data_IF_294401767763
#
_entry.id   IF_294401767763
#
_cell.length_a   1.000
_cell.length_b   1.000
_cell.length_c   1.000
_cell.angle_alpha   90.00
_cell.angle_beta   90.00
_cell.angle_gamma   90.00
#
_symmetry.space_group_name_H-M   'P 1'
#
loop_
_entity.id
_entity.type
_entity.pdbx_description
1 polymer ?
#
# COMPACT_ATOMS: atom_id res chain seq x y z
N UNK A 1 -22.12 4.86 -31.96
CA UNK A 1 -22.64 3.88 -31.74
C UNK A 1 -22.00 3.49 -30.41
N UNK A 2 -22.84 2.69 -29.41
CA UNK A 2 -22.26 1.75 -28.02
C UNK A 2 -21.63 0.65 -28.61
N UNK A 3 -20.33 0.43 -28.40
CA UNK A 3 -19.29 -0.50 -28.48
C UNK A 3 -20.28 -1.54 -27.55
N UNK A 4 -20.40 -2.66 -28.39
CA UNK A 4 -20.90 -4.30 -27.09
C UNK A 4 -19.94 -4.25 -25.87
N UNK A 5 -20.73 -4.41 -24.62
CA UNK A 5 -20.19 -5.03 -23.80
C UNK A 5 -19.21 -5.74 -24.41
N UNK A 6 -17.89 -6.34 -23.78
CA UNK A 6 -17.50 -7.64 -23.75
C UNK A 6 -17.72 -8.88 -23.22
N UNK A 7 -17.92 -9.77 -23.88
CA UNK A 7 -18.13 -10.98 -22.92
C UNK A 7 -17.47 -12.07 -22.50
N UNK A 8 -16.17 -11.98 -22.95
CA UNK A 8 -14.97 -12.19 -23.00
C UNK A 8 -14.58 -12.79 -21.67
N UNK A 9 -13.93 -14.46 -21.15
CA UNK A 9 -13.54 -14.56 -19.78
C UNK A 9 -12.98 -13.16 -19.08
N UNK A 10 -12.92 -13.03 -17.32
CA UNK A 10 -11.58 -12.92 -16.92
C UNK A 10 -10.68 -13.36 -17.35
N UNK A 11 -9.09 -13.24 -17.86
CA UNK A 11 -7.99 -13.54 -17.69
C UNK A 11 -7.02 -13.11 -16.80
N UNK A 12 -5.97 -13.92 -16.30
CA UNK A 12 -4.85 -13.93 -15.92
C UNK A 12 -3.81 -12.88 -16.43
N UNK A 13 -2.97 -11.80 -16.02
CA UNK A 13 -2.86 -11.11 -17.15
C UNK A 13 -1.05 -11.04 -16.72
N UNK A 14 -0.34 -11.37 -17.76
CA UNK A 14 1.34 -11.10 -17.08
C UNK A 14 1.91 -9.74 -17.74
N UNK A 15 3.06 -9.42 -17.11
CA UNK A 15 3.98 -8.67 -17.27
C UNK A 15 3.98 -7.85 -19.18
N UNK A 16 3.82 -8.55 -19.74
CA UNK A 16 3.55 -8.28 -21.24
C UNK A 16 2.15 -7.49 -21.34
N UNK A 17 1.44 -7.57 -20.37
CA UNK A 17 -0.11 -6.87 -21.04
C UNK A 17 -0.01 -5.40 -19.75
N UNK A 18 1.16 -5.36 -19.33
CA UNK A 18 1.20 -4.06 -18.73
C UNK A 18 1.35 -2.72 -19.48
N UNK A 19 1.86 -2.65 -21.22
CA UNK A 19 1.14 -1.41 -21.80
C UNK A 19 -0.24 -1.46 -22.02
N UNK A 20 -1.21 -2.44 -22.26
CA UNK A 20 -2.44 -2.14 -22.62
C UNK A 20 -2.98 -2.01 -20.27
N UNK A 21 -2.71 -2.42 -19.59
CA UNK A 21 -3.06 -1.74 -18.50
C UNK A 21 -2.50 -0.35 -18.50
N UNK A 22 -1.68 0.02 -18.63
CA UNK A 22 -1.33 1.52 -18.61
C UNK A 22 -2.18 2.24 -19.31
N UNK A 23 -2.61 1.83 -20.94
CA UNK A 23 -3.93 3.05 -21.76
C UNK A 23 -4.89 3.14 -20.36
N UNK A 24 -5.09 1.79 -20.31
CA UNK A 24 -6.66 1.58 -19.76
C UNK A 24 -6.49 2.81 -18.27
N UNK A 25 -5.46 3.14 -17.69
CA UNK A 25 -5.05 3.61 -16.86
C UNK A 25 -5.54 5.32 -17.24
N UNK A 26 -4.59 5.42 -18.48
CA UNK A 26 -4.75 6.73 -18.80
C UNK A 26 -6.32 6.93 -18.93
N UNK A 27 -6.61 6.37 -20.12
CA UNK A 27 -8.24 6.07 -19.95
C UNK A 27 -9.25 6.53 -19.11
N UNK A 28 -8.74 5.91 -17.44
CA UNK A 28 -9.21 6.41 -16.75
C UNK A 28 -8.93 7.76 -15.57
N UNK A 29 -7.68 8.78 -16.75
CA UNK A 29 -7.17 9.57 -15.95
C UNK A 29 -6.24 9.49 -15.00
N UNK A 30 -5.30 8.71 -14.93
CA UNK A 30 -4.85 7.89 -13.72
C UNK A 30 -3.19 8.27 -13.74
N UNK A 31 -3.08 8.43 -14.71
CA UNK A 31 -1.59 8.59 -15.67
C UNK A 31 -0.52 6.78 -15.53
N UNK A 32 0.14 6.94 -16.37
CA UNK A 32 0.53 5.34 -16.47
C UNK A 32 1.31 4.92 -15.71
N UNK A 33 1.67 5.46 -14.05
CA UNK A 33 2.47 4.97 -13.55
C UNK A 33 3.03 3.51 -13.57
N UNK A 34 4.05 3.24 -14.04
CA UNK A 34 5.06 2.04 -14.80
C UNK A 34 5.49 1.55 -13.62
N UNK A 35 6.31 2.70 -12.62
CA UNK A 35 7.12 1.99 -11.27
C UNK A 35 6.19 1.11 -10.38
N UNK A 36 4.92 1.69 -9.86
CA UNK A 36 3.56 0.76 -9.40
C UNK A 36 3.24 -0.41 -10.05
N UNK A 37 2.92 0.11 -11.56
CA UNK A 37 2.57 -1.29 -11.62
C UNK A 37 3.28 -2.34 -12.15
N UNK A 38 4.67 -2.33 -12.22
CA UNK A 38 5.31 -3.30 -12.12
C UNK A 38 5.49 -4.21 -10.73
N UNK A 39 5.54 -3.31 -9.57
CA UNK A 39 5.74 -3.68 -8.45
C UNK A 39 4.14 -4.70 -8.22
N UNK A 40 2.98 -3.95 -8.50
CA UNK A 40 2.05 -4.44 -8.24
C UNK A 40 1.67 -6.00 -8.94
N UNK A 41 2.53 -6.19 -10.43
CA UNK A 41 2.56 -7.45 -11.33
C UNK A 41 3.55 -8.42 -10.59
N UNK A 42 4.29 -7.84 -9.75
CA UNK A 42 5.35 -9.10 -8.78
C UNK A 42 4.91 -9.63 -7.66
N UNK A 43 4.03 -9.04 -6.82
CA UNK A 43 3.29 -8.92 -5.69
C UNK A 43 2.05 -9.86 -5.57
N UNK A 44 0.92 -9.64 -6.80
CA UNK A 44 -0.39 -9.39 -7.18
C UNK A 44 -0.55 -10.57 -8.41
N UNK A 45 -1.64 -10.94 -8.50
CA UNK A 45 -2.43 -11.56 -9.28
C UNK A 45 -3.12 -10.78 -10.18
N UNK A 46 -3.01 -10.10 -11.35
CA UNK A 46 -3.21 -9.00 -12.01
C UNK A 46 -4.39 -9.82 -13.07
N UNK A 47 -5.79 -9.24 -13.20
CA UNK A 47 -6.99 -9.66 -14.07
C UNK A 47 -7.29 -8.59 -14.86
N UNK A 48 -7.85 -9.56 -16.15
CA UNK A 48 -8.21 -8.51 -16.98
C UNK A 48 -9.45 -8.86 -18.08
N UNK A 49 -10.12 -7.72 -18.53
CA UNK A 49 -11.35 -8.37 -19.64
C UNK A 49 -10.77 -7.72 -20.66
N UNK A 50 -10.51 -8.32 -22.08
CA UNK A 50 -9.79 -8.34 -23.05
C UNK A 50 -11.44 -7.33 -24.29
N UNK A 51 -10.66 -6.36 -24.54
CA UNK A 51 -11.84 -5.77 -25.40
C UNK A 51 -12.47 -6.52 -26.89
N UNK A 52 -11.59 -7.33 -27.20
CA UNK A 52 -11.84 -8.35 -28.66
C UNK A 52 -10.95 -7.01 -29.69
N UNK A 53 -10.55 -5.92 -29.46
CA UNK A 53 -9.59 -5.42 -30.28
C UNK A 53 -8.35 -4.64 -29.61
N UNK A 54 -7.87 -5.66 -29.01
CA UNK A 54 -6.80 -5.59 -28.60
C UNK A 54 -6.41 -4.87 -27.93
N UNK A 55 -6.85 -4.40 -26.73
CA UNK A 55 -7.11 -3.68 -25.61
C UNK A 55 -7.88 -4.28 -24.39
N UNK A 56 -7.74 -3.45 -23.28
CA UNK A 56 -8.18 -4.02 -22.06
C UNK A 56 -9.56 -3.24 -21.76
N UNK A 57 -10.80 -3.91 -21.40
CA UNK A 57 -11.93 -3.33 -21.37
C UNK A 57 -12.16 -3.27 -19.84
N UNK A 58 -11.25 -3.60 -18.57
CA UNK A 58 -10.94 -3.40 -17.39
C UNK A 58 -9.65 -4.23 -17.10
N UNK A 59 -9.65 -4.10 -15.86
CA UNK A 59 -8.86 -4.39 -14.96
C UNK A 59 -8.87 -4.39 -13.18
N UNK A 60 -8.62 -5.62 -12.68
CA UNK A 60 -8.91 -5.95 -11.02
C UNK A 60 -7.38 -6.38 -11.11
N UNK A 61 -6.64 -6.29 -9.43
CA UNK A 61 -5.57 -6.41 -8.71
C UNK A 61 -5.46 -6.89 -7.72
N UNK A 62 -5.42 -8.50 -7.53
CA UNK A 62 -5.82 -9.18 -6.01
C UNK A 62 -4.77 -8.98 -5.40
N UNK A 63 -3.62 -8.53 -4.71
CA UNK A 63 -2.57 -8.70 -3.58
C UNK A 63 -2.97 -9.56 -2.25
N UNK A 64 -2.21 -10.65 -2.29
CA UNK A 64 -2.46 -12.06 -1.14
C UNK A 64 -1.57 -11.22 -0.62
N UNK A 65 -2.25 -11.14 1.06
CA UNK A 65 -1.03 -11.69 2.02
C UNK A 65 -1.51 -12.34 3.45
N UNK A 66 -0.74 -13.52 2.82
CA UNK A 66 -0.80 -14.93 3.85
C UNK A 66 -1.69 -15.69 3.37
N UNK A 67 -2.79 -15.68 4.27
CA UNK A 67 -4.21 -16.35 4.36
C UNK A 67 -5.19 -15.83 4.27
N UNK A 68 -4.80 -14.37 5.03
CA UNK A 68 -5.79 -13.74 6.17
C UNK A 68 -6.71 -12.87 5.53
N UNK A 69 -5.54 -12.09 4.49
CA UNK A 69 -5.81 -11.11 3.58
C UNK A 69 -5.47 -10.91 2.32
N UNK A 70 -6.67 -10.19 1.33
CA UNK A 70 -5.68 -9.90 0.17
C UNK A 70 -6.48 -8.81 0.07
N UNK A 71 -5.45 -7.41 -0.30
CA UNK A 71 -5.56 -6.08 -0.77
C UNK A 71 -6.35 -5.77 -2.53
N UNK A 72 -7.30 -5.50 -2.48
CA UNK A 72 -7.70 -5.79 -4.19
C UNK A 72 -7.59 -3.85 -4.48
N UNK A 73 -7.19 -3.76 -5.63
CA UNK A 73 -6.56 -2.32 -6.17
C UNK A 73 -6.92 -2.27 -7.73
N UNK A 74 -6.21 -1.55 -8.59
CA UNK A 74 -6.71 -1.23 -9.99
C UNK A 74 -7.98 -1.57 -10.62
N UNK A 75 -8.88 -1.59 -10.34
CA UNK A 75 -10.27 -1.67 -10.31
C UNK A 75 -11.10 -0.96 -11.53
N UNK A 76 -10.04 -1.06 -12.57
CA UNK A 76 -10.58 0.18 -13.70
C UNK A 76 -11.44 -0.44 -15.08
N UNK A 77 -12.08 0.27 -15.46
CA UNK A 77 -12.96 -0.02 -16.15
C UNK A 77 -12.92 1.11 -17.64
N UNK A 78 -13.12 0.76 -19.25
CA UNK A 78 -12.56 1.78 -19.87
C UNK A 78 -14.02 2.44 -19.74
N UNK A 79 -13.68 3.58 -20.31
CA UNK A 79 -14.85 4.76 -19.81
C UNK A 79 -16.03 4.17 -21.31
N UNK A 80 -15.50 3.87 -21.98
CA UNK A 80 -16.72 3.32 -23.47
C UNK A 80 -17.00 2.31 -22.52
N UNK A 81 -16.96 1.76 -21.86
CA UNK A 81 -17.55 0.33 -20.90
C UNK A 81 -18.18 0.59 -19.33
N UNK A 82 -18.28 1.63 -19.15
CA UNK A 82 -19.00 2.08 -18.08
C UNK A 82 -20.14 2.24 -17.58
N UNK A 83 -20.55 1.76 -16.17
CA UNK A 83 -22.11 1.55 -15.99
C UNK A 83 -22.41 0.32 -16.51
N UNK A 84 -21.92 -0.90 -17.25
CA UNK A 84 -22.01 -2.27 -17.95
C UNK A 84 -21.68 -3.32 -17.18
N UNK A 85 -21.45 -2.94 -15.99
CA UNK A 85 -21.06 -4.34 -14.98
C UNK A 85 -20.09 -4.95 -15.07
N UNK A 86 -19.24 -4.52 -16.06
CA UNK A 86 -17.85 -5.47 -15.91
C UNK A 86 -16.69 -4.83 -14.82
N UNK A 87 -17.07 -3.85 -13.91
CA UNK A 87 -16.50 -3.44 -12.64
C UNK A 87 -17.10 -4.86 -11.74
N UNK A 88 -18.38 -4.71 -11.58
CA UNK A 88 -19.10 -6.27 -10.75
C UNK A 88 -18.36 -7.25 -10.86
N UNK A 89 -18.24 -7.68 -12.17
CA UNK A 89 -17.85 -8.97 -12.87
C UNK A 89 -16.02 -8.82 -12.37
N UNK A 90 -15.22 -8.19 -12.32
CA UNK A 90 -14.02 -7.99 -12.09
C UNK A 90 -13.67 -8.30 -10.27
N UNK A 91 -14.80 -7.76 -9.69
CA UNK A 91 -14.33 -8.00 -8.81
C UNK A 91 -14.95 -9.28 -7.91
N UNK A 92 -16.09 -9.64 -8.39
CA UNK A 92 -16.40 -11.06 -8.01
C UNK A 92 -15.66 -12.06 -8.81
N UNK A 93 -15.06 -11.52 -9.50
CA UNK A 93 -13.88 -12.64 -10.16
C UNK A 93 -12.43 -12.61 -9.04
N UNK A 94 -11.81 -11.67 -8.65
CA UNK A 94 -11.03 -11.19 -7.73
C UNK A 94 -11.45 -11.77 -5.98
N UNK A 95 -12.85 -11.85 -5.91
CA UNK A 95 -13.09 -11.99 -4.63
C UNK A 95 -12.95 -13.56 -4.40
N UNK A 96 -13.66 -14.24 -5.63
CA UNK A 96 -13.89 -15.71 -5.81
C UNK A 96 -12.47 -16.30 -5.65
N UNK A 97 -11.37 -15.72 -6.14
CA UNK A 97 -9.89 -16.45 -6.22
C UNK A 97 -8.73 -15.76 -5.64
N UNK A 98 -9.18 -15.01 -4.51
CA UNK A 98 -8.38 -14.59 -3.58
C UNK A 98 -8.06 -15.29 -2.09
N UNK A 99 -8.85 -16.10 -2.25
CA UNK A 99 -8.79 -17.49 -1.31
C UNK A 99 -8.17 -17.08 0.26
N UNK A 100 -8.83 -15.83 0.67
CA UNK A 100 -8.17 -15.43 2.05
C UNK A 100 -9.47 -15.21 2.46
N UNK A 101 -9.21 -15.05 3.88
CA UNK A 101 -10.64 -14.78 5.13
C UNK A 101 -11.18 -13.38 4.82
N UNK A 102 -10.15 -12.64 4.30
CA UNK A 102 -10.76 -11.44 4.62
C UNK A 102 -10.15 -10.60 3.33
N UNK A 103 -10.77 -9.39 2.67
CA UNK A 103 -10.65 -8.41 1.57
C UNK A 103 -10.26 -7.01 2.08
N UNK A 104 -9.31 -6.03 1.54
CA UNK A 104 -9.59 -4.74 1.92
C UNK A 104 -9.11 -4.12 0.54
N UNK A 105 -9.49 -3.04 0.43
CA UNK A 105 -9.20 -1.84 -0.35
C UNK A 105 -9.72 -0.27 -0.11
N UNK A 106 -8.74 0.45 -0.98
CA UNK A 106 -8.96 1.67 -0.64
C UNK A 106 -9.72 2.17 -2.18
N UNK A 107 -11.34 2.67 -1.75
CA UNK A 107 -12.46 2.99 -2.55
C UNK A 107 -12.44 4.23 -2.86
N UNK A 108 -12.08 5.41 -4.33
CA UNK A 108 -12.78 6.71 -4.62
C UNK A 108 -14.20 7.09 -4.01
N UNK A 109 -14.09 8.29 -4.41
CA UNK A 109 -16.13 8.65 -3.92
C UNK A 109 -17.01 7.54 -5.17
N UNK A 110 -16.15 7.62 -6.88
CA UNK A 110 -17.18 6.89 -7.79
C UNK A 110 -16.94 5.47 -7.56
N UNK A 111 -15.91 4.48 -7.20
CA UNK A 111 -16.16 3.24 -6.75
C UNK A 111 -16.94 2.94 -6.09
N UNK A 112 -16.74 3.37 -5.05
CA UNK A 112 -17.56 2.92 -3.08
C UNK A 112 -18.94 2.56 -3.59
N UNK A 113 -20.02 3.17 -4.22
CA UNK A 113 -21.11 2.21 -4.25
C UNK A 113 -21.12 1.04 -4.83
N UNK A 114 -20.47 0.43 -5.44
CA UNK A 114 -19.86 -0.45 -6.37
C UNK A 114 -19.54 -1.95 -5.35
N UNK A 115 -18.42 -1.36 -4.42
CA UNK A 115 -17.95 -1.71 -3.69
C UNK A 115 -18.85 -2.38 -2.31
N UNK A 116 -19.58 -1.29 -1.68
CA UNK A 116 -21.25 -1.56 -1.09
C UNK A 116 -22.17 -2.48 -1.09
N UNK A 117 -21.98 -2.65 -2.46
CA UNK A 117 -23.29 -3.68 -2.52
C UNK A 117 -22.65 -4.76 -2.76
N UNK A 118 -21.25 -5.25 -2.91
CA UNK A 118 -20.46 -6.51 -3.00
C UNK A 118 -20.42 -6.96 -1.37
N UNK A 119 -20.75 -6.06 -0.24
CA UNK A 119 -20.69 -6.25 1.04
C UNK A 119 -19.13 -5.75 1.59
N UNK A 120 -18.97 -4.89 1.49
CA UNK A 120 -17.73 -4.27 1.61
C UNK A 120 -17.99 -3.13 2.42
N UNK A 121 -17.76 -3.01 3.60
CA UNK A 121 -18.24 -1.98 4.99
C UNK A 121 -16.92 -1.17 4.70
N UNK A 122 -17.10 -0.19 5.07
CA UNK A 122 -16.08 1.54 5.47
C UNK A 122 -16.12 1.40 6.75
N UNK A 123 -14.19 1.15 6.71
CA UNK A 123 -13.50 0.94 7.95
C UNK A 123 -12.52 2.64 8.81
N UNK A 124 -12.55 3.56 7.65
CA UNK A 124 -11.64 4.70 7.87
C UNK A 124 -11.72 5.94 6.69
N UNK A 125 -11.02 6.84 6.20
CA UNK A 125 -11.16 7.50 5.56
C UNK A 125 -9.31 7.66 5.42
N UNK A 126 -8.57 8.11 4.11
CA UNK A 126 -7.23 8.29 3.64
C UNK A 126 -7.50 9.32 2.94
N UNK A 127 -6.92 10.53 3.08
CA UNK A 127 -6.43 11.69 2.38
C UNK A 127 -5.60 11.96 2.30
N UNK A 128 -5.31 11.68 0.67
CA UNK A 128 -3.92 12.39 -0.15
C UNK A 128 -3.15 13.67 0.31
N UNK A 129 -2.40 14.17 0.96
CA UNK A 129 -1.77 15.49 0.77
C UNK A 129 -0.90 15.95 -0.33
N UNK A 130 -0.87 16.35 -0.92
CA UNK A 130 0.03 17.13 -1.83
C UNK A 130 0.67 18.48 -2.11
N UNK A 131 2.41 18.51 -2.48
CA UNK A 131 3.13 19.45 -2.45
C UNK A 131 3.89 19.68 -2.47
N UNK A 132 5.22 20.80 -2.19
CA UNK A 132 6.48 20.71 -1.62
C UNK A 132 6.36 21.13 -0.25
N UNK A 133 7.08 19.80 0.34
CA UNK A 133 7.71 20.05 1.60
C UNK A 133 8.66 21.10 1.87
N UNK A 134 8.10 21.83 2.93
CA UNK A 134 9.27 22.78 3.67
C UNK A 134 9.39 23.00 4.74
N UNK A 135 10.28 23.64 5.29
CA UNK A 135 11.19 23.28 6.72
C UNK A 135 11.02 21.96 7.52
N UNK A 136 11.82 21.05 6.68
CA UNK A 136 12.17 20.25 7.04
C UNK A 136 13.67 19.60 8.03
N UNK A 137 13.23 19.13 8.97
CA UNK A 137 14.26 19.39 10.12
C UNK A 137 15.24 18.40 9.81
N UNK A 138 15.44 17.08 9.06
CA UNK A 138 16.66 16.16 9.15
C UNK A 138 17.21 15.85 9.80
N UNK A 139 17.07 15.66 11.21
CA UNK A 139 17.60 15.19 12.49
C UNK A 139 18.67 14.40 12.38
N UNK A 140 18.59 13.14 11.63
CA UNK A 140 19.56 12.16 10.82
C UNK A 140 19.00 10.83 12.00
N UNK A 141 18.28 10.69 12.57
CA UNK A 141 17.82 9.78 13.85
C UNK A 141 17.71 8.02 12.92
N UNK A 142 16.39 8.57 11.72
CA UNK A 142 16.59 7.39 11.06
C UNK A 142 17.84 7.14 10.29
N UNK A 143 18.19 5.56 9.84
CA UNK A 143 19.12 5.26 8.93
C UNK A 143 18.59 4.53 7.84
N UNK A 144 19.30 4.67 6.71
CA UNK A 144 19.45 3.76 5.72
C UNK A 144 18.94 2.05 6.37
N UNK A 145 18.03 1.51 5.69
CA UNK A 145 17.45 -0.27 5.92
C UNK A 145 18.76 -0.93 5.55
N UNK A 146 19.43 -1.87 6.44
CA UNK A 146 20.18 -3.08 6.21
C UNK A 146 19.62 -4.21 5.89
N UNK A 147 20.15 -5.32 5.54
CA UNK A 147 19.41 -6.38 5.13
C UNK A 147 19.35 -7.03 6.50
N UNK A 148 20.28 -6.99 7.81
CA UNK A 148 19.75 -7.34 8.72
C UNK A 148 18.86 -6.71 9.56
N UNK A 149 17.81 -5.32 9.20
CA UNK A 149 16.95 -4.43 9.91
C UNK A 149 15.76 -5.62 9.26
N UNK A 150 15.98 -5.94 8.35
CA UNK A 150 14.58 -6.97 7.52
C UNK A 150 13.50 -7.54 8.50
N UNK A 151 14.10 -9.13 9.19
CA UNK A 151 13.04 -9.39 9.59
C UNK A 151 12.41 -8.34 11.27
N UNK A 152 13.31 -7.72 11.28
CA UNK A 152 12.29 -6.75 12.67
C UNK A 152 11.28 -5.61 11.82
N UNK A 153 11.53 -5.79 10.39
CA UNK A 153 10.69 -4.98 9.93
C UNK A 153 9.79 -5.76 9.07
N UNK A 154 9.96 -6.99 9.16
CA UNK A 154 8.60 -7.88 8.72
C UNK A 154 7.90 -7.86 9.90
N UNK A 155 8.65 -8.36 11.16
CA UNK A 155 7.85 -8.43 12.58
C UNK A 155 6.81 -7.51 12.39
N UNK A 156 7.29 -6.07 12.51
CA UNK A 156 6.32 -5.03 12.97
C UNK A 156 5.24 -4.82 11.88
N UNK A 157 5.84 -4.98 10.63
CA UNK A 157 4.87 -4.73 9.42
C UNK A 157 3.73 -6.28 9.82
N UNK A 158 3.91 -7.29 10.02
CA UNK A 158 2.77 -8.31 10.23
C UNK A 158 1.79 -8.55 11.31
N UNK A 159 2.76 -7.62 12.80
CA UNK A 159 2.14 -6.91 13.74
C UNK A 159 0.86 -6.05 13.51
N UNK A 160 1.49 -4.94 13.26
CA UNK A 160 0.95 -3.69 12.80
C UNK A 160 -0.28 -4.24 11.52
N UNK A 161 0.10 -4.76 10.18
CA UNK A 161 -1.04 -4.58 9.16
C UNK A 161 -1.97 -5.70 9.85
N UNK A 162 -1.50 -7.07 10.18
CA UNK A 162 -2.47 -8.05 11.19
C UNK A 162 -2.49 -9.56 9.69
N UNK A 163 -1.71 -9.02 8.95
CA UNK A 163 -1.37 -10.14 7.81
C UNK A 163 0.07 -10.81 7.28
N UNK A 164 0.65 -11.61 7.02
CA UNK A 164 2.06 -11.47 6.66
C UNK A 164 1.83 -11.26 4.81
N UNK A 165 2.60 -9.53 5.07
CA UNK A 165 3.11 -9.40 3.98
C UNK A 165 4.60 -9.49 3.45
N UNK A 166 4.86 -10.83 3.78
CA UNK A 166 6.49 -11.50 3.32
C UNK A 166 6.95 -10.98 2.29
N UNK A 167 6.33 -11.14 1.09
CA UNK A 167 6.25 -11.09 -0.45
C UNK A 167 7.00 -8.93 -0.32
N UNK A 168 5.79 -8.52 -0.09
CA UNK A 168 5.85 -7.20 -0.25
C UNK A 168 6.90 -6.45 0.20
N UNK A 169 7.12 -6.75 1.68
CA UNK A 169 8.31 -6.19 2.37
C UNK A 169 9.63 -6.44 2.16
N UNK A 170 9.87 -7.79 1.38
CA UNK A 170 11.08 -8.13 0.70
C UNK A 170 11.21 -6.96 -0.50
N UNK A 171 10.48 -6.80 -0.91
CA UNK A 171 10.43 -5.78 -2.29
C UNK A 171 10.85 -4.30 -2.01
N UNK A 172 10.44 -3.95 -0.87
CA UNK A 172 10.27 -2.33 -0.35
C UNK A 172 12.03 -1.94 -0.47
N UNK A 173 12.89 -2.35 -0.37
CA UNK A 173 14.29 -2.02 -0.38
C UNK A 173 14.56 -1.43 -2.12
N UNK A 174 14.17 -2.15 -3.02
CA UNK A 174 14.28 -2.44 -4.27
C UNK A 174 13.32 -1.34 -4.89
N UNK A 175 11.70 -1.15 -4.68
CA UNK A 175 10.82 -0.49 -4.76
C UNK A 175 11.17 0.83 -4.36
N UNK A 176 11.83 1.56 -2.92
CA UNK A 176 11.10 2.64 -2.71
C UNK A 176 13.24 3.07 -3.02
N UNK A 177 13.20 4.31 -3.73
CA UNK A 177 14.54 4.88 -3.20
C UNK A 177 14.94 5.57 -2.59
N UNK A 178 14.20 5.53 -0.99
CA UNK A 178 15.19 5.60 -0.08
C UNK A 178 14.13 4.61 1.26
N UNK A 179 14.53 3.69 1.50
CA UNK A 179 13.69 3.47 3.03
C UNK A 179 14.92 3.36 4.16
N UNK A 180 13.88 3.57 4.89
CA UNK A 180 14.92 4.11 6.64
C UNK A 180 14.44 3.25 7.80
N UNK A 181 14.50 3.31 8.68
CA UNK A 181 14.41 2.68 9.94
C UNK A 181 14.50 3.20 11.39
N UNK A 182 14.17 3.36 12.07
CA UNK A 182 14.32 4.02 13.39
C UNK A 182 14.55 2.91 14.41
N UNK A 183 16.03 2.38 14.55
CA UNK A 183 16.57 1.43 15.78
C UNK A 183 16.47 1.94 17.16
N UNK A 184 15.74 0.71 18.11
CA UNK A 184 15.73 0.78 18.84
C UNK A 184 16.79 0.92 19.78
N UNK A 185 17.30 1.45 20.57
CA UNK A 185 18.49 1.53 21.61
C UNK A 185 18.22 0.22 22.15
N UNK A 186 19.66 -0.89 22.27
CA UNK A 186 19.58 -1.84 22.57
C UNK A 186 19.29 -1.79 24.40
N UNK A 187 17.90 -2.39 24.73
CA UNK A 187 17.89 -2.24 25.90
C UNK A 187 19.05 -2.95 27.26
N UNK A 188 18.82 -2.30 28.45
CA UNK A 188 19.91 -3.04 29.54
C UNK A 188 20.26 -4.62 28.84
N UNK A 189 21.33 -5.26 28.86
CA UNK A 189 21.27 -6.30 28.66
C UNK A 189 20.98 -7.44 29.95
N UNK A 190 19.47 -8.16 29.42
CA UNK A 190 19.13 -9.02 30.57
C UNK A 190 20.51 -9.40 31.55
N UNK A 191 19.87 -9.48 32.73
CA UNK A 191 21.16 -10.15 33.63
C UNK A 191 21.41 -11.41 33.03
N UNK A 192 22.73 -12.43 33.68
CA UNK A 192 23.06 -13.54 33.06
C UNK A 192 22.20 -14.26 33.75
N UNK A 193 21.91 -15.32 33.21
CA UNK A 193 20.96 -16.28 33.81
C UNK A 193 21.70 -17.41 33.89
N UNK A 194 21.73 -18.30 34.89
CA UNK A 194 22.67 -19.27 35.40
C UNK A 194 22.80 -20.21 34.17
N UNK A 195 23.55 -20.84 34.22
CA UNK A 195 24.46 -21.52 32.66
C UNK A 195 23.19 -22.70 32.97
N UNK A 196 22.63 -23.49 32.27
CA UNK A 196 21.97 -24.38 31.50
C UNK A 196 21.32 -24.23 30.66
N UNK A 197 21.78 -24.93 29.93
CA UNK A 197 21.43 -25.21 28.25
C UNK A 197 21.92 -24.04 27.13
N UNK A 198 22.48 -24.32 25.86
CA UNK A 198 22.39 -23.99 24.99
C UNK A 198 21.25 -23.85 24.15
N UNK A 199 20.80 -22.17 24.25
CA UNK A 199 19.68 -21.89 22.98
C UNK A 199 20.04 -21.63 22.18
N UNK A 200 19.25 -22.08 20.81
CA UNK A 200 19.53 -21.55 19.67
C UNK A 200 19.87 -20.22 19.10
N UNK A 201 21.14 -19.82 18.68
CA UNK A 201 21.10 -18.89 17.77
C UNK A 201 20.28 -17.64 17.50
N UNK A 202 19.95 -16.80 18.73
CA UNK A 202 19.56 -15.62 18.53
C UNK A 202 20.35 -14.53 18.93
N UNK A 203 21.03 -14.22 18.48
CA UNK A 203 21.85 -12.66 19.21
C UNK A 203 20.83 -11.37 18.97
N UNK A 204 21.39 -10.34 19.97
CA UNK A 204 19.94 -9.43 20.49
C UNK A 204 19.74 -8.69 19.20
N UNK A 205 18.74 -9.28 18.26
CA UNK A 205 17.82 -8.88 17.35
C UNK A 205 18.28 -7.31 17.35
N UNK A 206 18.53 -6.35 16.39
CA UNK A 206 18.25 -5.35 16.54
C UNK A 206 16.89 -4.60 15.99
N UNK A 207 16.39 -4.23 17.27
CA UNK A 207 14.87 -4.07 17.67
C UNK A 207 14.72 -2.97 16.64
N UNK A 208 13.56 -2.69 15.91
CA UNK A 208 13.14 -1.42 15.09
C UNK A 208 11.73 -0.41 15.86
N UNK A 209 12.17 0.80 16.44
CA UNK A 209 10.60 1.81 16.58
C UNK A 209 9.81 1.90 16.02
N UNK A 210 10.69 1.82 14.37
CA UNK A 210 10.01 2.28 12.86
C UNK A 210 10.48 2.02 11.87
N UNK A 211 9.91 2.27 11.00
CA UNK A 211 10.72 2.09 9.44
C UNK A 211 9.12 3.02 8.63
N UNK A 212 10.06 3.52 7.40
CA UNK A 212 9.32 4.30 6.44
C UNK A 212 9.96 4.18 5.03
N UNK A 213 9.84 4.44 4.09
CA UNK A 213 10.04 4.45 2.60
C UNK A 213 9.51 5.70 1.58
N UNK A 214 10.08 6.11 0.98
CA UNK A 214 9.96 7.12 -0.49
C UNK A 214 9.92 6.41 -1.97
N UNK A 215 9.36 6.78 -2.47
CA UNK A 215 9.12 6.11 -3.81
C UNK A 215 8.54 6.76 -5.18
N UNK A 216 9.03 6.80 -5.96
CA UNK A 216 8.76 7.40 -7.44
C UNK A 216 7.68 7.51 -8.13
N UNK A 217 6.81 8.38 -8.47
CA UNK A 217 5.36 7.94 -9.57
C UNK A 217 5.07 9.06 -10.27
N UNK A 218 5.86 8.54 -11.26
CA UNK A 218 5.76 10.03 -12.34
C UNK A 218 6.20 11.25 -11.59
N UNK A 219 6.21 12.30 -11.64
CA UNK A 219 6.24 13.54 -10.90
C UNK A 219 6.14 14.16 -9.92
N UNK A 220 5.91 12.45 -9.10
CA UNK A 220 5.50 12.60 -7.42
C UNK A 220 6.39 12.01 -6.73
N UNK A 221 7.22 11.88 -5.62
CA UNK A 221 7.74 11.11 -4.76
C UNK A 221 6.47 11.15 -3.60
N UNK A 222 6.15 9.46 -3.46
CA UNK A 222 5.37 9.16 -2.71
C UNK A 222 6.09 8.60 -1.71
N UNK A 223 5.36 9.27 -0.34
CA UNK A 223 5.83 8.95 1.08
C UNK A 223 5.16 7.31 1.19
N UNK A 224 5.84 6.37 1.63
CA UNK A 224 5.19 5.20 2.56
C UNK A 224 5.75 3.77 2.19
N UNK A 225 6.12 2.88 2.92
CA UNK A 225 4.92 3.09 3.83
C UNK A 225 5.29 3.96 4.98
N UNK A 226 4.95 3.95 5.93
CA UNK A 226 5.12 4.82 7.73
C UNK A 226 5.04 3.52 8.47
N UNK A 227 5.14 2.85 9.19
CA UNK A 227 4.80 2.12 10.33
C UNK A 227 5.84 2.72 11.40
N UNK A 228 5.16 3.00 12.83
CA UNK A 228 6.05 2.78 13.92
C UNK A 228 5.30 3.00 15.16
N UNK A 229 5.93 2.76 16.25
CA UNK A 229 5.11 2.50 17.32
C UNK A 229 4.74 4.00 18.17
N UNK A 230 4.87 4.73 17.63
CA UNK A 230 4.48 5.72 18.20
C UNK A 230 4.63 7.28 17.15
N UNK A 231 4.04 8.21 17.13
CA UNK A 231 3.80 9.72 16.29
C UNK A 231 5.00 9.87 16.29
N UNK A 232 5.84 10.45 17.14
CA UNK A 232 6.98 11.00 16.95
C UNK A 232 8.09 10.09 16.45
N UNK A 233 8.45 9.09 16.42
CA UNK A 233 8.77 8.16 15.41
C UNK A 233 8.59 8.33 14.19
N UNK A 234 7.37 8.31 14.02
CA UNK A 234 6.52 8.27 12.63
C UNK A 234 6.67 9.72 11.63
N UNK A 235 6.62 10.80 12.70
CA UNK A 235 7.10 11.98 12.14
C UNK A 235 8.13 11.94 11.58
N UNK A 236 9.37 11.53 12.51
CA UNK A 236 11.09 11.27 12.44
C UNK A 236 10.98 11.41 11.05
N UNK A 237 10.05 9.77 10.80
CA UNK A 237 10.71 8.91 9.87
C UNK A 237 9.84 9.42 8.26
N UNK A 238 8.53 10.43 8.21
CA UNK A 238 8.16 11.14 7.38
C UNK A 238 9.10 12.34 7.04
N UNK A 239 9.69 13.36 7.88
CA UNK A 239 10.16 14.35 8.18
C UNK A 239 11.91 13.99 6.77
N UNK A 240 12.12 12.52 7.61
CA UNK A 240 13.67 12.24 6.72
C UNK A 240 13.68 11.64 5.93
N UNK A 241 12.15 11.18 5.26
CA UNK A 241 12.52 10.41 4.14
C UNK A 241 12.19 11.25 3.04
N UNK A 242 11.54 12.27 2.83
CA UNK A 242 10.99 13.22 1.89
C UNK A 242 11.75 13.81 0.86
N UNK A 243 12.27 13.53 -0.47
CA UNK A 243 13.19 14.25 -0.88
C UNK A 243 13.00 15.65 -1.44
N UNK A 244 13.61 16.45 -1.74
CA UNK A 244 13.13 17.51 -2.54
C UNK A 244 11.80 17.29 -3.65
N UNK A 245 11.27 18.51 -3.79
CA UNK A 245 10.77 18.97 -4.91
C UNK A 245 9.13 17.99 -4.41
N UNK A 246 8.26 17.88 -5.24
CA UNK A 246 6.44 17.84 -5.35
C UNK A 246 6.42 15.74 -4.85
N UNK A 247 5.71 16.18 -3.18
CA UNK A 247 5.58 14.69 -2.92
C UNK A 247 4.24 14.72 -2.45
N UNK A 248 3.41 13.60 -2.25
CA UNK A 248 2.03 13.09 -1.98
C UNK A 248 2.03 12.44 -0.52
N UNK A 249 1.66 12.15 0.41
CA UNK A 249 1.32 12.03 1.43
C UNK A 249 -0.13 11.26 1.60
N UNK A 250 -0.52 9.99 1.70
CA UNK A 250 -1.43 9.25 2.30
C UNK A 250 -1.94 9.40 3.19
N UNK A 251 -2.41 9.74 4.02
CA UNK A 251 -2.96 9.88 5.53
C UNK A 251 -4.35 8.98 5.94
N UNK A 252 -3.90 8.45 6.93
CA UNK A 252 -5.05 7.59 7.52
C UNK A 252 -5.65 8.99 8.28
N UNK A 253 -7.04 9.01 8.44
CA UNK A 253 -7.87 10.50 9.31
C UNK A 253 -7.52 10.06 10.86
N UNK A 254 -7.32 8.51 11.28
CA UNK A 254 -6.54 8.16 12.34
C UNK A 254 -5.45 9.25 13.33
N UNK A 255 -5.00 9.77 12.74
CA UNK A 255 -4.03 10.32 12.55
C UNK A 255 -3.67 11.86 12.86
N UNK A 256 -4.33 12.82 13.48
CA UNK A 256 -4.67 13.98 13.14
C UNK A 256 -3.12 14.76 13.07
N UNK A 257 -2.33 14.51 13.89
CA UNK A 257 -0.57 14.99 14.67
C UNK A 257 -0.11 14.75 13.11
N UNK A 258 -0.38 14.02 12.46
CA UNK A 258 0.68 13.92 11.01
C UNK A 258 -0.66 14.87 9.84
N UNK A 259 -1.50 14.61 9.58
CA UNK A 259 -2.28 15.96 9.38
C UNK A 259 -1.84 17.26 9.60
N UNK A 260 -1.55 17.58 10.71
CA UNK A 260 -1.37 18.58 10.92
C UNK A 260 -0.18 19.38 11.00
N UNK A 261 0.75 18.43 10.88
CA UNK A 261 2.39 17.84 10.61
C UNK A 261 2.28 18.58 9.17
N UNK A 262 1.72 17.57 8.26
CA UNK A 262 1.52 17.56 6.56
C UNK A 262 0.98 19.19 6.11
N UNK A 263 0.26 19.95 6.96
CA UNK A 263 -0.60 21.08 6.66
C UNK A 263 0.39 21.85 7.11
N UNK A 264 1.11 21.89 8.16
CA UNK A 264 2.29 23.25 8.58
C UNK A 264 3.23 23.07 8.05
N UNK A 265 3.92 22.02 7.05
CA UNK A 265 4.23 21.83 5.91
C UNK A 265 4.17 21.95 4.30
N UNK A 266 2.95 22.76 4.26
CA UNK A 266 2.76 23.24 2.80
C UNK A 266 2.15 22.39 2.04
N UNK A 267 1.68 21.14 2.99
CA UNK A 267 1.05 20.05 1.77
C UNK A 267 -0.50 20.41 2.02
N UNK A 268 -1.03 20.12 1.40
CA UNK A 268 -2.46 20.48 1.02
C UNK A 268 -3.50 18.89 0.35
N UNK A 269 -4.71 19.29 1.33
CA UNK A 269 -5.46 17.52 0.78
C UNK A 269 -5.81 17.78 -0.81
N UNK A 270 -5.71 17.13 -1.36
CA UNK A 270 -6.00 16.92 -2.76
C UNK A 270 -7.33 15.76 -3.00
N UNK A 271 -7.57 14.98 -2.56
CA UNK A 271 -8.91 13.96 -2.34
C UNK A 271 -8.73 13.03 -1.13
N UNK A 272 -9.78 12.85 -0.78
CA UNK A 272 -10.20 11.70 0.29
C UNK A 272 -10.78 10.09 -0.62
N UNK A 273 -10.08 8.74 0.44
CA UNK A 273 -10.74 7.94 -0.13
C UNK A 273 -11.17 7.03 1.04
N UNK A 274 -12.31 6.10 0.84
CA UNK A 274 -12.88 5.21 1.44
C UNK A 274 -11.81 3.92 1.81
N UNK A 275 -11.26 3.68 3.32
CA UNK A 275 -10.80 2.25 3.42
C UNK A 275 -11.97 1.00 3.88
N UNK A 276 -12.16 0.04 3.20
CA UNK A 276 -13.08 -0.50 3.11
C UNK A 276 -12.59 -2.44 3.61
N UNK A 277 -13.24 -2.79 4.02
CA UNK A 277 -13.27 -4.09 3.98
C UNK A 277 -14.48 -4.64 3.79
N UNK A 278 -13.90 -6.67 3.67
CA UNK A 278 -14.85 -7.25 3.31
C UNK A 278 -14.18 -8.67 4.38
N UNK A 279 -15.55 -9.59 4.67
CA UNK A 279 -15.13 -10.92 5.04
C UNK A 279 -15.03 -10.47 6.59
N UNK A 280 -14.33 -10.99 7.50
CA UNK A 280 -14.34 -11.01 8.93
C UNK A 280 -13.15 -9.50 8.98
N UNK A 281 -13.41 -8.99 10.23
CA UNK A 281 -12.72 -8.16 10.55
C UNK A 281 -11.22 -8.33 10.62
N UNK A 282 -10.09 -7.48 10.01
CA UNK A 282 -8.64 -7.71 9.61
C UNK A 282 -8.55 -6.94 11.74
N UNK A 283 -7.73 -8.21 12.11
CA UNK A 283 -6.85 -7.67 13.05
C UNK A 283 -5.74 -6.99 13.49
N UNK A 284 -5.65 -6.28 12.62
CA UNK A 284 -4.55 -4.80 12.62
C UNK A 284 -4.34 -4.11 13.82
N UNK A 285 -3.72 -3.41 13.87
CA UNK A 285 -3.38 -1.96 14.57
C UNK A 285 -3.42 -0.71 13.95
N UNK A 286 -4.37 -0.03 13.16
CA UNK A 286 -4.35 1.11 12.64
C UNK A 286 -3.56 2.18 13.09
N UNK A 287 -3.71 2.14 14.28
CA UNK A 287 -3.11 3.54 15.05
C UNK A 287 -1.05 3.45 14.73
N UNK A 288 -0.99 2.89 14.47
CA UNK A 288 0.86 2.20 14.12
C UNK A 288 1.13 1.95 12.77
N UNK A 289 -0.30 2.37 11.91
CA UNK A 289 -0.08 2.27 10.24
C UNK A 289 -0.11 3.58 10.23
N UNK A 290 0.53 5.03 9.61
CA UNK A 290 0.74 5.75 9.43
C UNK A 290 0.24 6.16 7.94
N UNK A 291 0.94 5.74 7.15
CA UNK A 291 1.28 5.53 5.69
C UNK A 291 1.21 4.22 5.05
N UNK A 292 -0.01 3.92 4.38
CA UNK A 292 0.60 3.28 3.39
C UNK A 292 1.42 3.06 2.69
N UNK A 293 2.04 1.78 2.32
CA UNK A 293 3.01 1.67 0.94
C UNK A 293 1.98 2.39 -0.21
N UNK A 294 0.81 2.19 -0.39
CA UNK A 294 0.62 3.12 -1.33
C UNK A 294 -1.16 2.80 -1.21
N UNK A 295 -1.99 3.62 -1.81
CA UNK A 295 -3.93 3.18 -1.69
C UNK A 295 -4.04 1.62 -2.30
N UNK A 296 -3.28 1.68 -3.26
CA UNK A 296 -3.67 -0.30 -3.65
C UNK A 296 -2.80 -0.74 -2.99
N UNK A 297 -1.91 -1.20 -2.20
CA UNK A 297 -1.27 -2.01 -1.18
C UNK A 297 -1.77 -2.31 -0.32
N UNK A 298 -2.29 -1.17 0.43
CA UNK A 298 -2.44 -0.64 1.64
C UNK A 298 -1.31 -0.42 2.67
#
# INVERSE_FOLDING_TARGET
>A
MDSPVPDGPVRLLGINDLPACQRLAEDRDWGREDHKWRFLFSVGDVYGIDDGNGELAGTVISTPYGKDVAAISMVLVAKRYERRGLGGRLMRHAMDNARTVSLCLTATEYGRPLYERLGFRSVGLCTAYKGVAEGLSKRGVSVPAEASDMPAVHALDTEVFGADRSELVKGLPSFCESFRVVRTSPGPAPAPAPASAPAPGSGPGVGIAGFGGVWRNEDWALVGPVIAQDTETALTLVDEVIPPGPVRLDVDHRHPELIAWAEAHGLRPAFTTTVMEYGAPISNDPSRLYVPVAQALG
#
